data_IF_281054930773
#
_entry.id   IF_281054930773
#
_cell.length_a   1.000
_cell.length_b   1.000
_cell.length_c   1.000
_cell.angle_alpha   90.00
_cell.angle_beta   90.00
_cell.angle_gamma   90.00
#
_symmetry.space_group_name_H-M   'P 1'
#
loop_
_entity.id
_entity.type
_entity.pdbx_description
1 polymer ?
#
# COMPACT_ATOMS: atom_id res chain seq x y z
N UNK A 1 6.89 -23.50 19.23
CA UNK A 1 6.14 -22.26 19.36
C UNK A 1 6.49 -20.76 18.63
N UNK A 2 6.33 -20.60 17.12
CA UNK A 2 6.86 -19.72 16.43
C UNK A 2 6.89 -18.62 17.17
N UNK A 3 7.53 -17.63 17.84
CA UNK A 3 7.31 -16.32 18.43
C UNK A 3 6.83 -15.43 16.87
N UNK A 4 5.33 -14.57 17.52
CA UNK A 4 4.74 -14.37 16.20
C UNK A 4 4.75 -13.08 16.23
N UNK A 5 6.35 -12.88 15.17
CA UNK A 5 6.79 -11.32 15.30
C UNK A 5 6.27 -10.64 14.48
N UNK A 6 4.96 -9.89 14.89
CA UNK A 6 4.32 -8.83 14.07
C UNK A 6 5.19 -8.09 13.72
N UNK A 7 5.89 -7.73 12.28
CA UNK A 7 6.54 -7.01 11.50
C UNK A 7 5.74 -5.33 11.86
N UNK A 8 5.64 -4.53 12.16
CA UNK A 8 4.80 -3.28 12.39
C UNK A 8 5.18 -2.26 11.59
N UNK A 9 5.60 -2.57 10.23
CA UNK A 9 5.49 -1.90 8.65
C UNK A 9 4.17 -3.26 7.95
N UNK A 10 4.03 -4.29 8.44
CA UNK A 10 3.44 -5.01 7.28
C UNK A 10 1.67 -4.76 7.61
N UNK A 11 0.97 -5.05 6.72
CA UNK A 11 -0.62 -4.40 6.45
C UNK A 11 -1.00 -5.33 6.07
N UNK A 12 -2.36 -5.93 5.85
CA UNK A 12 -3.02 -6.81 5.54
C UNK A 12 -4.11 -6.17 4.79
N UNK A 13 -5.00 -6.18 3.89
CA UNK A 13 -5.91 -5.00 3.99
C UNK A 13 -7.65 -5.89 4.31
N UNK A 14 -8.39 -5.35 4.37
CA UNK A 14 -9.72 -5.77 4.23
C UNK A 14 -9.94 -5.99 2.41
N UNK A 15 -11.53 -5.71 2.08
CA UNK A 15 -11.21 -5.80 0.74
C UNK A 15 -11.45 -4.82 0.24
N UNK A 16 -10.73 -4.29 -0.63
CA UNK A 16 -10.43 -3.17 -1.30
C UNK A 16 -10.63 -3.77 -2.82
N UNK A 17 -10.74 -1.97 -3.35
CA UNK A 17 -10.56 -2.46 -5.07
C UNK A 17 -9.30 -2.20 -5.80
N UNK A 18 -9.06 -3.28 -6.68
CA UNK A 18 -8.19 -2.94 -7.55
C UNK A 18 -7.88 -1.90 -8.91
N UNK A 19 -7.14 -0.70 -9.07
CA UNK A 19 -7.29 -0.08 -9.78
C UNK A 19 -5.93 0.17 -10.62
N UNK A 20 -5.67 0.20 -12.11
CA UNK A 20 -4.22 -0.04 -12.46
C UNK A 20 -3.79 -1.14 -12.43
N UNK A 21 -4.36 -2.66 -11.81
CA UNK A 21 -3.63 -3.70 -11.67
C UNK A 21 -2.66 -4.32 -12.33
N UNK A 22 -1.19 -3.72 -12.25
CA UNK A 22 -0.51 -5.00 -12.97
C UNK A 22 0.22 -6.22 -12.30
N UNK A 23 -0.37 -7.15 -11.90
CA UNK A 23 -0.23 -8.13 -10.83
C UNK A 23 0.46 -9.51 -11.85
N UNK A 24 0.07 -9.29 -12.41
CA UNK A 24 0.31 -10.73 -13.44
C UNK A 24 1.67 -10.43 -14.36
N UNK A 25 1.55 -9.20 -14.90
CA UNK A 25 3.02 -8.69 -15.65
C UNK A 25 3.23 -7.38 -15.17
N UNK A 26 4.71 -7.11 -15.09
CA UNK A 26 5.22 -5.64 -14.67
C UNK A 26 5.01 -4.91 -16.12
N UNK A 27 4.70 -3.58 -15.78
CA UNK A 27 4.79 -2.58 -16.02
C UNK A 27 5.36 -1.51 -16.20
N UNK A 28 5.91 -0.81 -17.00
CA UNK A 28 6.93 0.65 -16.43
C UNK A 28 6.12 1.66 -16.58
N UNK A 29 5.84 2.70 -15.37
CA UNK A 29 5.19 3.48 -14.97
C UNK A 29 5.96 4.84 -15.32
N UNK A 30 5.28 6.09 -16.46
CA UNK A 30 6.18 6.88 -16.56
C UNK A 30 7.87 6.89 -17.07
N UNK A 31 8.19 5.31 -17.96
CA UNK A 31 9.43 5.26 -18.12
C UNK A 31 10.10 5.01 -16.85
N UNK A 32 9.70 4.56 -15.91
CA UNK A 32 10.26 3.55 -14.56
C UNK A 32 10.93 1.89 -15.74
N UNK A 33 11.85 1.81 -15.11
CA UNK A 33 11.70 0.07 -14.56
C UNK A 33 11.03 -0.68 -14.75
N UNK A 34 10.16 -1.75 -15.07
CA UNK A 34 9.30 -2.38 -15.29
C UNK A 34 8.89 -2.62 -13.67
N UNK A 35 7.86 -3.21 -12.85
CA UNK A 35 7.35 -3.32 -11.86
C UNK A 35 5.98 -4.05 -11.74
N UNK A 36 5.63 -5.18 -11.09
CA UNK A 36 4.30 -5.08 -10.41
C UNK A 36 3.97 -4.26 -10.31
N UNK A 37 2.63 -3.82 -9.90
CA UNK A 37 2.21 -2.29 -9.33
C UNK A 37 0.26 -2.87 -9.50
N UNK A 38 0.11 -2.01 -8.04
CA UNK A 38 -1.47 -1.96 -8.17
C UNK A 38 -2.10 -0.68 -7.44
N UNK A 39 -2.62 0.06 -7.91
CA UNK A 39 -3.42 1.01 -6.62
C UNK A 39 -4.62 0.25 -5.87
N UNK A 40 -4.34 0.44 -4.39
CA UNK A 40 -5.24 -0.09 -3.45
C UNK A 40 -6.25 0.45 -3.46
N UNK A 41 -7.58 0.86 -3.93
CA UNK A 41 -8.43 1.76 -3.16
C UNK A 41 -9.13 1.30 -2.23
N UNK A 42 -9.16 1.80 -0.97
CA UNK A 42 -9.49 1.42 0.40
C UNK A 42 -10.64 2.56 0.53
N UNK A 43 -12.14 1.86 0.93
CA UNK A 43 -13.28 2.83 1.55
C UNK A 43 -12.73 3.51 2.57
N UNK A 44 -13.10 4.90 2.60
CA UNK A 44 -13.44 5.71 3.93
C UNK A 44 -13.79 5.01 5.36
N UNK A 45 -14.48 4.22 4.82
CA UNK A 45 -15.27 3.27 5.93
C UNK A 45 -14.69 2.26 6.53
N UNK A 46 -13.47 1.39 5.85
CA UNK A 46 -12.55 1.29 6.71
C UNK A 46 -11.44 1.18 7.28
N UNK A 47 -12.25 2.19 8.50
CA UNK A 47 -11.13 2.34 9.55
C UNK A 47 -10.29 1.76 10.29
N UNK A 48 -10.42 0.40 10.34
CA UNK A 48 -9.41 -0.64 10.59
C UNK A 48 -8.01 -0.90 9.52
N UNK A 49 -8.55 -0.55 8.16
CA UNK A 49 -7.74 -0.61 7.41
C UNK A 49 -6.61 0.60 7.68
N UNK A 50 -6.99 1.57 7.32
CA UNK A 50 -6.46 2.89 7.34
C UNK A 50 -5.66 3.52 8.71
N UNK A 51 -6.67 2.63 10.14
CA UNK A 51 -5.29 3.13 11.40
C UNK A 51 -4.29 1.79 11.25
N UNK A 52 -4.47 0.68 10.85
CA UNK A 52 -3.36 -0.04 10.55
C UNK A 52 -2.21 0.52 9.49
N UNK A 53 -2.49 1.38 8.61
CA UNK A 53 -1.58 1.94 7.39
C UNK A 53 -1.16 2.95 8.09
N UNK A 54 -2.12 3.64 8.46
CA UNK A 54 -0.94 5.09 9.68
C UNK A 54 0.03 4.31 10.88
N UNK A 55 -0.70 3.62 11.18
CA UNK A 55 0.33 3.40 12.36
C UNK A 55 1.33 2.49 12.12
N UNK A 56 1.47 1.45 10.30
CA UNK A 56 2.64 1.14 9.76
C UNK A 56 3.56 2.65 9.24
N UNK A 57 2.74 3.15 8.99
CA UNK A 57 3.93 4.40 8.78
C UNK A 57 4.61 5.11 9.59
N UNK A 58 3.65 5.64 10.96
CA UNK A 58 4.48 6.12 11.81
C UNK A 58 5.76 4.88 12.27
N UNK A 59 5.75 3.63 12.00
CA UNK A 59 6.70 2.37 12.99
C UNK A 59 8.04 2.51 11.59
N UNK A 60 7.21 2.69 10.19
CA UNK A 60 8.52 2.67 9.47
C UNK A 60 9.54 4.21 8.96
N UNK A 61 8.52 5.37 10.02
CA UNK A 61 9.02 6.58 9.86
C UNK A 61 10.10 6.62 11.04
N UNK A 62 9.74 5.51 12.11
CA UNK A 62 10.87 5.67 13.90
C UNK A 62 11.63 5.15 13.55
N UNK A 63 11.69 3.64 12.61
CA UNK A 63 13.27 2.83 12.15
C UNK A 63 13.79 3.11 11.07
N UNK A 64 13.23 4.43 10.36
CA UNK A 64 14.25 5.44 9.13
C UNK A 64 15.02 6.10 9.96
N UNK A 65 14.25 6.83 11.50
CA UNK A 65 15.32 7.74 11.72
C UNK A 65 16.38 8.09 11.88
N UNK A 66 17.29 7.04 12.08
CA UNK A 66 18.65 6.81 11.61
C UNK A 66 19.08 7.37 10.25
N UNK A 67 18.41 7.23 9.25
CA UNK A 67 18.40 7.94 7.82
C UNK A 67 17.96 9.30 7.66
N UNK A 68 17.63 10.01 8.52
CA UNK A 68 17.33 11.20 8.80
C UNK A 68 18.35 11.64 9.11
N UNK A 69 19.47 11.92 9.95
CA UNK A 69 20.83 12.02 10.44
C UNK A 69 19.89 12.14 12.11
N UNK A 70 19.14 11.38 12.10
CA UNK A 70 18.73 11.44 13.93
C UNK A 70 17.49 12.41 14.31
N UNK A 71 16.84 13.88 13.65
CA UNK A 71 16.15 14.10 13.26
C UNK A 71 15.28 13.44 12.27
N UNK A 72 13.91 13.58 12.81
CA UNK A 72 12.77 13.07 11.94
C UNK A 72 12.41 14.53 11.30
N UNK A 73 12.07 14.28 10.11
CA UNK A 73 11.39 15.43 9.86
C UNK A 73 10.02 15.81 10.14
N UNK A 74 9.33 16.91 9.38
CA UNK A 74 7.68 16.83 9.84
C UNK A 74 7.13 16.10 8.74
N UNK A 75 6.14 15.20 9.63
CA UNK A 75 5.00 14.31 8.48
C UNK A 75 4.27 14.64 7.88
N UNK A 76 4.27 16.10 7.98
CA UNK A 76 3.32 17.27 6.79
C UNK A 76 4.64 16.92 5.12
N UNK A 77 5.84 17.26 5.73
CA UNK A 77 7.05 17.67 4.59
C UNK A 77 7.45 16.24 4.02
N UNK A 78 6.65 15.30 4.90
CA UNK A 78 7.15 13.26 3.82
C UNK A 78 6.15 13.19 3.36
N UNK A 79 6.32 12.41 1.79
CA UNK A 79 5.51 11.96 1.25
C UNK A 79 5.04 10.48 1.42
N UNK A 80 3.63 10.49 1.98
CA UNK A 80 2.95 9.62 2.59
C UNK A 80 2.03 8.52 1.98
N UNK A 81 1.89 7.36 1.75
CA UNK A 81 1.85 6.58 0.74
C UNK A 81 -0.23 6.49 1.04
N UNK A 82 -0.33 6.84 2.13
CA UNK A 82 -1.52 7.05 2.20
C UNK A 82 -2.39 8.11 1.27
N UNK A 83 -2.96 8.47 0.19
CA UNK A 83 -3.52 9.35 -0.41
C UNK A 83 -5.07 9.44 -0.62
N UNK A 84 -5.67 10.75 -0.40
CA UNK A 84 -7.34 10.86 -0.60
C UNK A 84 -7.61 10.89 -1.55
N UNK A 85 -8.06 9.86 -2.51
CA UNK A 85 -8.97 9.51 -3.51
C UNK A 85 -9.85 11.03 -3.92
N UNK A 86 -10.96 11.71 -3.14
CA UNK A 86 -11.70 12.43 -3.11
C UNK A 86 -11.06 14.09 -3.58
N UNK A 87 -9.87 14.15 -2.64
CA UNK A 87 -9.10 15.07 -3.32
C UNK A 87 -7.96 15.58 -4.38
N UNK A 88 -7.25 14.11 -4.78
CA UNK A 88 -6.46 13.77 -5.48
C UNK A 88 -6.39 13.03 -6.72
N UNK A 89 -8.16 12.75 -7.09
CA UNK A 89 -8.57 11.98 -8.33
C UNK A 89 -9.76 12.44 -8.45
N UNK A 90 -10.19 12.86 -9.93
CA UNK A 90 -11.56 13.01 -10.96
C UNK A 90 -12.21 11.48 -11.53
N UNK A 91 -12.04 10.67 -10.73
CA UNK A 91 -12.77 9.18 -11.00
C UNK A 91 -13.35 9.00 -10.22
N UNK A 92 -14.49 8.54 -10.54
CA UNK A 92 -15.56 7.72 -9.33
C UNK A 92 -15.23 6.86 -8.97
N UNK A 93 -14.51 6.07 -8.87
CA UNK A 93 -14.07 4.88 -8.20
C UNK A 93 -12.84 4.87 -6.87
N UNK A 94 -12.56 6.23 -7.00
CA UNK A 94 -11.98 6.62 -6.01
C UNK A 94 -12.96 7.77 -4.96
N UNK A 95 -13.86 7.85 -5.21
CA UNK A 95 -14.86 8.84 -4.59
C UNK A 95 -15.05 8.31 -3.45
N UNK A 96 -15.08 8.86 -2.06
CA UNK A 96 -15.19 7.79 -0.60
C UNK A 96 -14.18 7.56 -0.30
N UNK A 97 -12.72 7.33 -0.77
CA UNK A 97 -11.80 6.07 -0.87
C UNK A 97 -10.72 6.44 -0.29
N UNK A 98 -9.51 6.45 -0.03
CA UNK A 98 -8.44 6.64 0.08
C UNK A 98 -7.48 5.28 -1.04
N UNK A 99 -6.65 5.90 -1.31
CA UNK A 99 -5.68 4.66 -2.28
C UNK A 99 -4.08 4.85 -1.78
N UNK A 100 -3.76 3.62 -1.68
CA UNK A 100 -2.24 2.87 -2.13
C UNK A 100 -1.74 2.81 -3.10
N UNK A 101 -0.33 3.62 -3.51
CA UNK A 101 0.09 2.73 -4.60
C UNK A 101 1.27 1.85 -4.44
N UNK A 102 0.96 0.85 -4.34
CA UNK A 102 2.03 -0.27 -4.28
C UNK A 102 2.75 -0.93 -5.13
N UNK A 103 3.80 -1.48 -5.39
CA UNK A 103 4.98 -1.73 -6.32
C UNK A 103 5.65 -3.12 -5.68
N UNK A 104 6.00 -3.58 -6.36
CA UNK A 104 7.46 -4.59 -6.62
C UNK A 104 8.07 -5.05 -7.68
N UNK A 105 9.57 -5.58 -7.27
CA UNK A 105 9.91 -5.97 -8.67
C UNK A 105 9.95 -7.51 -8.97
N UNK A 106 9.24 -7.96 -7.82
CA UNK A 106 9.20 -9.70 -7.79
C UNK A 106 7.59 -9.83 -7.93
N UNK A 107 7.13 -10.54 -8.49
CA UNK A 107 6.03 -11.26 -8.64
C UNK A 107 5.16 -11.67 -7.61
N UNK A 108 4.04 -11.05 -7.51
CA UNK A 108 3.06 -11.23 -6.31
C UNK A 108 2.78 -12.68 -6.65
N UNK A 109 2.31 -13.25 -5.09
CA UNK A 109 1.42 -14.20 -4.95
C UNK A 109 -0.24 -14.06 -5.61
N UNK A 110 -0.84 -14.05 -6.11
CA UNK A 110 -2.12 -14.46 -6.45
C UNK A 110 -2.88 -15.28 -6.29
N UNK A 111 -3.93 -15.55 -5.45
CA UNK A 111 -4.69 -17.37 -4.79
C UNK A 111 -6.10 -16.81 -4.31
N UNK A 112 -6.73 -17.74 -4.48
CA UNK A 112 -8.00 -17.54 -4.32
C UNK A 112 -8.02 -17.51 -2.49
N UNK A 113 -9.67 -18.03 -2.28
CA UNK A 113 -10.07 -18.05 -0.89
C UNK A 113 -9.89 -19.12 0.13
N UNK A 114 -9.46 -20.09 -0.70
CA UNK A 114 -8.55 -21.31 -0.31
C UNK A 114 -6.62 -21.39 -0.41
N UNK A 115 -6.10 -20.22 -0.62
CA UNK A 115 -4.88 -20.11 -0.49
C UNK A 115 -4.35 -21.26 -1.52
N UNK A 116 -5.02 -21.26 -2.47
CA UNK A 116 -4.56 -21.39 -4.16
C UNK A 116 -4.17 -20.64 -5.41
N UNK A 117 -3.26 -21.29 -5.88
CA UNK A 117 -2.99 -20.22 -7.00
C UNK A 117 -3.89 -20.07 -8.06
N UNK A 118 -4.15 -18.50 -8.41
CA UNK A 118 -4.94 -18.33 -9.18
C UNK A 118 -4.28 -18.49 -10.62
N UNK A 119 -4.79 -19.44 -11.44
CA UNK A 119 -4.20 -19.89 -13.05
C UNK A 119 -4.96 -19.26 -14.28
N UNK A 120 -6.23 -18.60 -13.96
CA UNK A 120 -7.23 -17.88 -15.32
C UNK A 120 -7.94 -16.73 -13.95
#
# INVERSE_FOLDING_TARGET
MSVNHKNPTKVVTGVVRLSYANVWEPASINGSNPKYSVSLIIPKTDTKTIDAINAAVDAAIKDGAAKFGGKIPNKAALKLPLRDGDLERDDEAYKGAYFVNSNSTTAPQIVDRAVQPILD
#
